data_IF_281789355172
#
_entry.id   IF_281789355172
#
_cell.length_a   1.000
_cell.length_b   1.000
_cell.length_c   1.000
_cell.angle_alpha   90.00
_cell.angle_beta   90.00
_cell.angle_gamma   90.00
#
_symmetry.space_group_name_H-M   'P 1'
#
loop_
_entity.id
_entity.type
_entity.pdbx_description
1 polymer ?
#
# COMPACT_ATOMS: atom_id res chain seq x y z
N UNK A 1 -45.43 -3.60 19.88
CA UNK A 1 -44.20 -3.10 20.17
C UNK A 1 -43.37 -3.37 18.78
N UNK A 2 -43.38 -2.06 18.26
CA UNK A 2 -42.38 -1.79 17.27
C UNK A 2 -40.99 -1.67 17.30
N UNK A 3 -39.97 -2.88 17.45
CA UNK A 3 -38.49 -2.45 17.47
C UNK A 3 -37.82 -1.78 16.36
N UNK A 4 -37.58 -0.55 16.78
CA UNK A 4 -37.07 0.32 16.23
C UNK A 4 -35.63 0.32 15.98
N UNK A 5 -35.46 -0.14 14.48
CA UNK A 5 -34.17 0.14 13.65
C UNK A 5 -33.35 1.14 13.82
N UNK A 6 -32.66 1.41 14.64
CA UNK A 6 -31.29 2.11 14.51
C UNK A 6 -30.37 2.12 14.03
N UNK A 7 -30.40 2.48 12.52
CA UNK A 7 -30.10 2.72 11.95
C UNK A 7 -28.56 3.61 12.58
N UNK A 8 -27.35 3.35 12.51
CA UNK A 8 -26.17 4.11 12.42
C UNK A 8 -26.17 5.06 11.86
N UNK A 9 -26.09 6.41 12.37
CA UNK A 9 -26.17 7.94 11.81
C UNK A 9 -25.12 7.72 10.60
N UNK A 10 -25.53 8.09 9.42
CA UNK A 10 -24.32 8.02 8.08
C UNK A 10 -23.77 9.67 8.72
N UNK A 11 -22.71 9.19 9.34
CA UNK A 11 -21.98 10.77 9.33
C UNK A 11 -20.97 11.14 8.11
N UNK A 12 -21.77 11.65 7.21
CA UNK A 12 -20.65 12.40 6.15
C UNK A 12 -19.90 13.79 6.89
N UNK A 13 -18.86 13.67 7.27
CA UNK A 13 -17.51 14.21 7.86
C UNK A 13 -16.55 14.49 7.15
N UNK A 14 -15.55 15.48 7.05
CA UNK A 14 -14.21 16.14 7.20
C UNK A 14 -13.24 15.47 8.55
N UNK A 15 -12.61 14.72 8.18
CA UNK A 15 -11.62 13.74 9.16
C UNK A 15 -9.72 14.23 8.61
N UNK A 16 -9.11 14.37 9.36
CA UNK A 16 -7.55 13.86 8.93
C UNK A 16 -7.78 12.32 9.18
N UNK A 17 -6.53 11.68 7.98
CA UNK A 17 -6.19 10.05 8.06
C UNK A 17 -5.56 10.37 7.42
N UNK A 18 -4.72 8.88 7.90
CA UNK A 18 -3.63 8.19 7.25
C UNK A 18 -4.20 7.30 5.63
N UNK A 19 -3.91 7.83 4.32
CA UNK A 19 -3.94 6.74 3.57
C UNK A 19 -2.94 6.17 3.35
N UNK A 20 -2.77 4.89 2.85
CA UNK A 20 -2.11 3.60 2.93
C UNK A 20 -2.26 2.87 1.87
N UNK A 21 -1.61 2.67 0.97
CA UNK A 21 -1.58 1.90 -0.32
C UNK A 21 -0.34 1.21 -1.16
N UNK A 22 -0.10 0.02 -0.02
CA UNK A 22 0.31 -1.07 -0.75
C UNK A 22 -0.31 -1.07 -2.41
N UNK A 23 0.61 -1.66 -3.55
CA UNK A 23 0.29 -1.77 -4.94
C UNK A 23 1.86 -2.75 -5.31
N UNK A 24 1.16 -3.45 -5.76
CA UNK A 24 1.78 -4.57 -6.34
C UNK A 24 2.69 -3.92 -8.11
N UNK A 25 4.32 -3.96 -8.02
CA UNK A 25 4.56 -3.69 -9.05
C UNK A 25 4.99 -4.44 -10.10
N UNK A 26 4.97 -4.64 -11.40
CA UNK A 26 5.05 -5.30 -12.41
C UNK A 26 3.79 -6.17 -13.09
N UNK A 27 2.98 -5.70 -12.33
CA UNK A 27 1.49 -6.46 -12.47
C UNK A 27 0.88 -6.32 -13.89
N UNK A 28 0.89 -5.00 -14.53
CA UNK A 28 0.34 -5.27 -15.99
C UNK A 28 1.30 -6.03 -16.71
N UNK A 29 2.52 -5.76 -16.67
CA UNK A 29 3.45 -6.98 -17.37
C UNK A 29 2.90 -8.08 -17.30
N UNK A 30 2.62 -8.85 -15.99
CA UNK A 30 2.09 -10.16 -15.88
C UNK A 30 0.62 -10.04 -16.21
N UNK A 31 -0.46 -9.49 -16.14
CA UNK A 31 -1.56 -10.07 -16.84
C UNK A 31 -1.21 -10.13 -18.37
N UNK A 32 -0.53 -9.02 -18.93
CA UNK A 32 -0.59 -9.34 -20.66
C UNK A 32 0.01 -10.59 -20.52
N UNK A 33 1.55 -10.90 -20.20
CA UNK A 33 2.51 -12.46 -20.57
C UNK A 33 1.83 -13.51 -20.23
N UNK A 34 0.21 -14.11 -20.06
CA UNK A 34 -0.30 -14.94 -18.97
C UNK A 34 -1.38 -15.30 -19.44
N UNK A 35 -1.80 -16.61 -18.74
CA UNK A 35 -3.17 -17.02 -18.77
C UNK A 35 -3.99 -16.21 -17.58
N UNK A 36 -4.78 -15.73 -18.11
CA UNK A 36 -5.59 -14.88 -17.60
C UNK A 36 -6.24 -15.45 -16.44
N UNK A 37 -6.80 -16.72 -15.65
CA UNK A 37 -7.08 -17.61 -15.17
C UNK A 37 -6.17 -17.54 -13.81
N UNK A 38 -4.60 -18.25 -14.32
CA UNK A 38 -3.98 -18.09 -13.71
C UNK A 38 -3.61 -17.29 -12.73
N UNK A 39 -3.60 -16.48 -13.60
CA UNK A 39 -2.68 -14.97 -12.78
C UNK A 39 -3.59 -14.12 -12.12
N UNK A 40 -4.90 -13.97 -12.53
CA UNK A 40 -6.16 -13.74 -11.01
C UNK A 40 -6.08 -14.80 -9.71
N UNK A 41 -5.76 -15.65 -10.13
CA UNK A 41 -5.73 -16.97 -9.27
C UNK A 41 -4.38 -16.44 -7.66
N UNK A 42 -3.08 -16.01 -8.88
CA UNK A 42 -2.17 -15.53 -8.03
C UNK A 42 -2.43 -14.65 -7.33
N UNK A 43 -2.76 -13.35 -8.38
CA UNK A 43 -3.20 -11.65 -7.49
C UNK A 43 -4.04 -11.77 -6.40
N UNK A 44 -4.95 -12.51 -6.48
CA UNK A 44 -5.91 -12.81 -5.02
C UNK A 44 -5.15 -13.36 -3.92
N UNK A 45 -4.51 -14.08 -4.12
CA UNK A 45 -3.48 -14.62 -3.15
C UNK A 45 -2.11 -13.46 -2.61
N UNK A 46 -1.95 -12.86 -3.46
CA UNK A 46 -0.96 -11.67 -2.79
C UNK A 46 -1.72 -10.79 -2.22
N UNK A 47 -2.43 -10.12 -2.88
CA UNK A 47 -3.69 -9.29 -2.12
C UNK A 47 -4.20 -9.46 -0.73
N UNK A 48 -4.51 -11.42 -0.44
CA UNK A 48 -4.80 -11.58 0.67
C UNK A 48 -3.70 -11.50 1.74
N UNK A 49 -2.73 -11.88 1.19
CA UNK A 49 -1.06 -11.50 1.53
C UNK A 49 -0.92 -10.40 2.22
N UNK A 50 -1.39 -9.54 1.65
CA UNK A 50 -1.05 -7.81 1.97
C UNK A 50 -2.54 -7.44 3.38
N UNK A 51 -3.53 -7.84 2.69
CA UNK A 51 -4.77 -7.39 3.98
C UNK A 51 -4.29 -8.09 5.33
N UNK A 52 -3.83 -9.50 5.27
CA UNK A 52 -3.66 -10.44 6.92
C UNK A 52 -2.63 -9.83 7.38
N UNK A 53 -1.18 -8.97 6.57
CA UNK A 53 -0.43 -8.17 7.22
C UNK A 53 -0.56 -6.93 7.72
N UNK A 54 -1.52 -6.36 7.92
CA UNK A 54 -2.42 -4.99 8.25
C UNK A 54 -2.30 -5.76 9.75
N UNK A 55 -1.29 -5.05 10.63
CA UNK A 55 -0.99 -4.88 11.63
C UNK A 55 -1.50 -3.87 12.68
N UNK A 56 -1.52 -2.76 11.93
CA UNK A 56 -1.78 -1.36 12.32
C UNK A 56 -3.62 -1.26 12.91
N UNK A 57 -4.32 -2.00 11.85
CA UNK A 57 -5.43 -2.21 12.21
C UNK A 57 -6.15 -0.99 11.22
N UNK A 58 -5.77 -1.19 9.79
CA UNK A 58 -6.21 -0.24 9.57
C UNK A 58 -7.69 -0.35 8.57
N UNK A 59 -8.24 0.16 8.02
CA UNK A 59 -9.85 0.07 7.29
C UNK A 59 -9.51 -0.12 5.88
N UNK A 60 -9.55 -0.81 5.26
CA UNK A 60 -10.10 -1.33 3.40
C UNK A 60 -11.10 -0.18 3.26
N UNK A 61 -10.77 0.73 2.29
CA UNK A 61 -11.88 1.75 1.70
C UNK A 61 -11.63 1.20 0.17
N UNK A 62 -11.13 0.64 -0.50
CA UNK A 62 -10.93 -0.05 -1.76
C UNK A 62 -9.92 -1.25 -2.64
N UNK A 63 -10.18 -2.16 -3.01
CA UNK A 63 -9.22 -2.65 -3.59
C UNK A 63 -9.43 -2.76 -4.97
N UNK A 64 -8.17 -1.37 -5.97
CA UNK A 64 -8.31 -1.60 -7.64
C UNK A 64 -7.12 -2.36 -7.95
N UNK A 65 -7.45 -3.32 -9.24
CA UNK A 65 -6.63 -4.37 -9.59
C UNK A 65 -5.63 -5.20 -8.76
N UNK A 66 -4.40 -4.25 -8.62
CA UNK A 66 -3.44 -4.93 -7.68
C UNK A 66 -3.09 -3.76 -6.82
N UNK A 67 -4.05 -2.58 -6.59
CA UNK A 67 -3.55 -2.32 -4.77
C UNK A 67 -4.76 -2.20 -4.25
N UNK A 68 -4.41 -1.71 -3.08
CA UNK A 68 -5.19 -1.83 -1.71
C UNK A 68 -5.13 -0.50 -0.98
N UNK A 69 -6.24 0.35 -1.04
CA UNK A 69 -6.31 1.77 -0.59
C UNK A 69 -6.67 1.32 0.98
N UNK A 70 -5.56 1.32 1.55
CA UNK A 70 -6.33 0.99 3.14
C UNK A 70 -6.24 2.78 3.98
N UNK A 71 -7.18 2.83 4.98
CA UNK A 71 -7.32 4.06 5.62
C UNK A 71 -7.31 4.06 7.21
N UNK A 72 -6.57 5.18 8.02
CA UNK A 72 -6.95 5.13 9.56
C UNK A 72 -7.35 6.86 10.47
N UNK A 73 -8.41 6.69 10.00
CA UNK A 73 -9.21 8.61 10.84
C UNK A 73 -8.19 8.49 11.55
N UNK A 74 -7.90 9.56 12.31
CA UNK A 74 -8.07 10.15 13.02
C UNK A 74 -5.96 10.72 13.14
N UNK A 75 -5.22 10.50 14.24
CA UNK A 75 -3.55 10.57 14.35
C UNK A 75 -3.26 10.09 13.40
N UNK A 76 -2.13 9.87 12.87
CA UNK A 76 -1.26 9.14 12.12
C UNK A 76 -0.44 8.45 12.82
N UNK A 77 -0.43 7.09 12.34
CA UNK A 77 0.19 6.14 12.82
C UNK A 77 1.77 6.56 12.93
N UNK A 78 2.83 5.98 13.99
CA UNK A 78 4.10 6.99 14.18
C UNK A 78 4.81 5.92 13.19
N UNK A 79 6.09 7.03 12.56
CA UNK A 79 7.37 6.56 11.31
C UNK A 79 7.43 4.97 12.01
N UNK A 80 7.65 4.97 13.24
CA UNK A 80 8.30 2.96 13.31
C UNK A 80 7.02 2.23 13.16
N UNK A 81 6.15 2.62 13.63
CA UNK A 81 4.86 1.73 13.34
C UNK A 81 4.43 1.46 11.74
N UNK A 82 4.33 2.75 10.86
CA UNK A 82 3.96 2.64 9.24
C UNK A 82 6.01 1.81 8.84
N UNK A 83 6.77 1.95 9.11
CA UNK A 83 7.95 1.11 9.01
C UNK A 83 7.89 -0.32 9.10
N UNK A 84 7.23 -0.54 10.15
CA UNK A 84 7.49 -2.28 10.73
C UNK A 84 6.34 -2.57 10.00
N UNK A 85 4.84 -1.97 9.96
CA UNK A 85 3.93 -2.18 8.71
C UNK A 85 4.33 -2.57 7.25
N UNK A 86 5.40 -1.65 6.95
CA UNK A 86 6.09 -1.64 5.55
C UNK A 86 6.71 -2.69 5.18
N UNK A 87 7.57 -2.99 6.25
CA UNK A 87 8.49 -4.24 6.01
C UNK A 87 7.71 -5.69 6.27
N UNK A 88 6.76 -5.62 7.40
CA UNK A 88 5.67 -7.28 7.60
C UNK A 88 5.15 -7.23 6.20
N UNK A 89 4.75 -6.57 5.32
CA UNK A 89 3.65 -6.31 4.09
C UNK A 89 5.03 -6.58 3.17
N UNK A 90 6.11 -6.41 3.10
CA UNK A 90 7.24 -6.70 2.06
C UNK A 90 7.18 -8.17 2.35
N UNK A 91 7.91 -8.16 3.39
CA UNK A 91 8.70 -10.08 3.45
C UNK A 91 7.79 -10.83 3.68
N UNK A 92 5.97 -10.66 4.12
CA UNK A 92 4.73 -11.60 3.99
C UNK A 92 4.65 -11.92 2.38
N UNK A 93 4.88 -11.05 1.44
CA UNK A 93 4.32 -10.72 0.10
C UNK A 93 5.61 -11.86 -0.55
N UNK A 94 6.27 -11.27 -0.39
CA UNK A 94 7.69 -11.75 -0.88
C UNK A 94 8.25 -13.17 -0.73
N UNK A 95 8.01 -13.59 0.54
CA UNK A 95 8.02 -15.06 0.94
C UNK A 95 6.38 -15.98 0.26
N UNK A 96 5.07 -15.37 0.10
CA UNK A 96 4.10 -15.89 -0.83
C UNK A 96 4.67 -16.40 -2.21
N UNK A 97 5.78 -15.23 -2.69
CA UNK A 97 6.44 -15.50 -3.78
C UNK A 97 7.02 -17.05 -4.20
N UNK A 98 8.09 -17.09 -2.64
CA UNK A 98 8.82 -18.24 -3.15
C UNK A 98 7.77 -19.44 -2.95
N UNK A 99 7.35 -18.95 -2.03
CA UNK A 99 5.67 -20.22 -2.18
C UNK A 99 5.39 -20.99 -2.83
N UNK A 100 5.08 -19.45 -3.70
CA UNK A 100 4.25 -20.04 -5.47
C UNK A 100 5.42 -20.46 -6.03
N UNK A 101 6.66 -20.06 -6.26
CA UNK A 101 7.30 -20.43 -7.25
C UNK A 101 8.09 -21.85 -7.17
N UNK A 102 8.22 -22.25 -5.45
CA UNK A 102 8.78 -23.69 -5.11
C UNK A 102 7.74 -24.57 -5.73
N UNK A 103 6.33 -24.06 -5.38
CA UNK A 103 5.22 -25.24 -5.37
C UNK A 103 4.39 -25.08 -6.78
N UNK A 104 5.12 -24.53 -7.94
CA UNK A 104 4.43 -24.06 -9.40
C UNK A 104 4.71 -25.94 -9.97
N UNK A 105 3.64 -26.25 -10.37
CA UNK A 105 3.63 -27.70 -10.92
C UNK A 105 3.50 -26.79 -12.77
N UNK A 106 3.90 -25.70 -13.16
CA UNK A 106 3.59 -25.32 -14.12
C UNK A 106 4.59 -24.23 -14.75
N UNK A 107 4.90 -24.72 -16.05
CA UNK A 107 6.29 -24.20 -16.84
C UNK A 107 5.44 -23.36 -17.82
N UNK A 108 4.38 -22.65 -17.12
CA UNK A 108 3.63 -21.28 -18.11
C UNK A 108 4.04 -19.85 -17.87
N UNK A 109 3.81 -19.13 -18.64
CA UNK A 109 4.57 -17.47 -18.78
C UNK A 109 4.40 -17.31 -17.19
N UNK A 110 3.34 -17.25 -16.84
CA UNK A 110 2.78 -17.07 -15.12
C UNK A 110 3.96 -17.36 -14.55
N UNK A 111 3.93 -18.62 -14.39
CA UNK A 111 4.51 -19.31 -13.22
C UNK A 111 6.56 -18.74 -13.63
N UNK A 112 6.93 -18.07 -14.92
CA UNK A 112 7.88 -17.55 -14.78
C UNK A 112 8.36 -16.44 -14.45
N UNK A 113 7.20 -15.28 -14.27
CA UNK A 113 6.86 -14.07 -14.28
C UNK A 113 6.61 -13.36 -13.20
N UNK A 114 5.87 -14.49 -12.23
CA UNK A 114 5.62 -14.37 -11.29
C UNK A 114 6.61 -13.63 -10.14
N UNK A 115 7.83 -14.39 -10.42
CA UNK A 115 9.66 -13.98 -9.43
C UNK A 115 9.48 -12.00 -9.95
N UNK A 116 9.08 -11.80 -10.75
CA UNK A 116 9.57 -10.05 -11.24
C UNK A 116 8.20 -9.35 -10.35
N UNK A 117 7.35 -9.84 -10.09
CA UNK A 117 6.26 -8.78 -8.90
C UNK A 117 7.28 -8.95 -7.48
N UNK A 118 6.74 -7.48 -7.48
CA UNK A 118 7.46 -7.10 -5.84
C UNK A 118 6.29 -5.95 -5.45
N UNK A 119 6.37 -5.20 -4.51
CA UNK A 119 5.69 -4.55 -3.89
C UNK A 119 6.27 -3.01 -3.63
N UNK A 120 5.85 -2.15 -3.89
CA UNK A 120 5.25 -0.65 -3.61
C UNK A 120 4.62 -0.15 -2.44
N UNK A 121 5.05 1.04 -1.62
CA UNK A 121 3.62 1.34 -0.69
C UNK A 121 3.99 3.02 -0.64
N UNK A 122 3.06 3.87 -0.46
CA UNK A 122 2.48 4.69 -0.32
C UNK A 122 2.06 5.12 0.75
N UNK A 123 2.06 6.32 1.56
CA UNK A 123 1.92 6.53 2.63
C UNK A 123 2.00 7.67 2.74
N UNK A 124 0.49 8.76 2.93
CA UNK A 124 0.25 9.67 2.73
C UNK A 124 -0.50 9.99 4.11
N UNK A 125 -0.79 11.44 4.71
CA UNK A 125 -1.69 11.68 5.51
C UNK A 125 -2.34 13.07 5.09
N UNK A 126 -3.64 12.99 5.40
CA UNK A 126 -4.36 14.68 5.11
C UNK A 126 -5.76 14.37 5.20
N UNK A 127 -6.43 15.40 4.36
CA UNK A 127 -7.92 15.50 4.68
C UNK A 127 -8.74 14.57 4.19
N UNK A 128 -9.68 14.01 4.61
CA UNK A 128 -10.58 13.05 3.66
C UNK A 128 -12.15 13.27 4.22
N UNK A 129 -12.65 13.16 3.19
CA UNK A 129 -14.08 12.54 3.18
C UNK A 129 -15.06 11.98 3.36
N UNK A 130 -16.01 10.87 3.95
CA UNK A 130 -16.31 9.85 4.14
C UNK A 130 -18.07 9.91 3.18
N UNK A 131 -18.31 9.60 2.43
CA UNK A 131 -19.16 9.00 1.68
C UNK A 131 -19.56 7.70 1.79
N UNK A 132 -21.43 7.88 2.36
CA UNK A 132 -21.67 6.40 2.18
C UNK A 132 -22.78 6.29 1.15
N UNK A 133 -22.50 4.90 0.01
CA UNK A 133 -23.29 4.48 -0.99
C UNK A 133 -24.35 3.36 -0.27
N UNK A 134 -24.76 3.19 -0.22
CA UNK A 134 -25.67 1.96 0.22
C UNK A 134 -25.14 1.40 1.34
N UNK A 135 -24.66 0.50 1.18
CA UNK A 135 -23.29 -0.17 2.84
C UNK A 135 -21.70 0.07 2.24
N UNK A 136 -21.97 0.85 1.25
CA UNK A 136 -19.93 0.85 1.31
C UNK A 136 -19.71 2.23 1.29
N UNK A 137 -18.54 2.20 2.57
CA UNK A 137 -18.23 3.70 2.62
C UNK A 137 -16.96 4.47 1.58
N UNK A 138 -16.73 5.11 1.11
CA UNK A 138 -16.23 6.00 0.12
C UNK A 138 -15.07 7.06 0.64
N UNK A 139 -13.92 6.83 0.63
CA UNK A 139 -12.99 8.05 0.77
C UNK A 139 -12.90 8.91 -0.14
N UNK A 140 -13.30 10.35 0.09
CA UNK A 140 -12.89 11.28 -1.45
C UNK A 140 -12.30 12.66 -0.57
N UNK A 141 -11.68 13.34 -1.57
CA UNK A 141 -10.61 14.10 -1.11
C UNK A 141 -9.27 14.71 -2.13
N UNK A 142 -9.11 15.92 -2.12
CA UNK A 142 -8.06 15.82 -2.77
C UNK A 142 -6.82 15.10 -2.13
N UNK A 143 -6.03 14.79 -0.85
CA UNK A 143 -5.39 14.00 -0.35
C UNK A 143 -5.56 12.51 -0.87
N UNK A 144 -6.90 12.41 -1.08
CA UNK A 144 -7.45 10.67 -1.40
C UNK A 144 -6.89 10.77 -3.10
N UNK A 145 -6.78 11.68 -4.08
CA UNK A 145 -6.55 11.93 -5.16
C UNK A 145 -4.81 11.79 -5.53
N UNK A 146 -4.60 12.82 -4.16
CA UNK A 146 -3.04 12.86 -4.16
C UNK A 146 -2.51 11.48 -4.12
N UNK A 147 -2.66 10.66 -3.06
CA UNK A 147 -2.52 9.50 -2.51
C UNK A 147 -2.66 8.58 -3.70
N UNK A 148 -3.52 8.95 -4.73
CA UNK A 148 -3.51 7.75 -5.88
C UNK A 148 -2.46 8.28 -6.76
N UNK A 149 -2.34 9.63 -7.10
CA UNK A 149 -1.13 10.00 -7.93
C UNK A 149 0.29 9.49 -7.88
N UNK A 150 0.32 9.63 -6.08
CA UNK A 150 1.76 9.08 -5.32
C UNK A 150 2.44 7.87 -6.28
N UNK A 151 1.35 6.82 -6.52
CA UNK A 151 1.61 5.43 -7.11
C UNK A 151 2.52 5.80 -8.55
N UNK A 152 1.89 6.90 -9.16
CA UNK A 152 2.23 7.02 -10.64
C UNK A 152 3.35 7.96 -10.46
N UNK A 153 4.42 7.75 -9.84
CA UNK A 153 5.41 8.64 -9.69
C UNK A 153 7.10 8.35 -10.09
N UNK A 154 8.04 9.21 -10.21
CA UNK A 154 9.69 8.60 -11.09
C UNK A 154 10.46 8.20 -10.29
N UNK A 155 10.09 7.44 -9.74
CA UNK A 155 11.37 6.65 -8.61
C UNK A 155 11.73 5.67 -9.40
N UNK A 156 13.51 5.84 -9.90
CA UNK A 156 13.33 4.57 -10.11
C UNK A 156 14.03 3.52 -9.43
N UNK A 157 13.19 2.60 -9.46
CA UNK A 157 12.50 1.16 -8.57
C UNK A 157 11.31 0.75 -8.55
N UNK A 158 11.16 -0.40 -8.01
CA UNK A 158 9.81 -1.30 -8.38
C UNK A 158 9.19 -1.44 -6.72
N UNK A 159 10.83 -1.47 -5.78
CA UNK A 159 10.43 -1.40 -4.15
C UNK A 159 10.79 -0.82 -3.20
N UNK A 160 9.51 -0.05 -2.78
CA UNK A 160 10.11 1.08 -2.13
C UNK A 160 8.88 1.32 -0.98
N UNK A 161 9.22 2.48 -0.10
CA UNK A 161 8.05 3.06 0.67
C UNK A 161 8.40 3.82 0.62
N UNK A 162 7.16 5.10 -0.19
CA UNK A 162 7.23 6.87 -0.06
C UNK A 162 6.32 7.00 0.86
N UNK A 163 6.80 8.21 1.88
CA UNK A 163 6.52 8.99 2.68
C UNK A 163 5.92 10.38 2.18
N UNK A 164 5.02 10.75 2.01
CA UNK A 164 4.73 12.11 1.78
C UNK A 164 5.35 13.03 2.74
N UNK A 165 5.57 14.13 2.52
CA UNK A 165 5.52 15.51 2.89
C UNK A 165 4.92 15.51 4.04
N UNK A 166 3.18 15.25 3.62
CA UNK A 166 2.49 15.61 5.06
C UNK A 166 2.31 14.63 5.94
N UNK A 167 2.77 13.47 5.81
CA UNK A 167 2.94 12.65 6.40
C UNK A 167 4.19 12.83 7.15
N UNK A 168 4.96 13.41 7.11
CA UNK A 168 6.29 13.43 7.70
C UNK A 168 5.96 14.53 8.63
N UNK A 169 5.48 15.69 7.88
CA UNK A 169 4.88 16.66 9.24
C UNK A 169 4.08 16.42 10.02
N UNK A 170 2.94 15.54 10.18
CA UNK A 170 2.82 14.86 11.08
C UNK A 170 3.44 13.98 12.25
N UNK A 171 4.67 13.83 12.05
CA UNK A 171 6.02 13.32 12.60
C UNK A 171 6.54 13.94 13.83
N UNK A 172 6.95 13.18 15.24
CA UNK A 172 7.73 14.48 15.69
C UNK A 172 8.82 13.68 15.47
N UNK A 173 9.46 12.95 14.89
CA UNK A 173 10.60 12.61 14.64
C UNK A 173 11.62 13.54 13.80
N UNK A 174 12.38 13.85 13.77
CA UNK A 174 13.10 14.62 13.07
C UNK A 174 14.33 13.60 12.16
N UNK A 175 14.78 12.38 12.49
CA UNK A 175 15.73 11.41 12.21
C UNK A 175 15.33 10.31 11.80
N UNK A 176 14.54 10.51 10.36
CA UNK A 176 14.54 8.82 9.57
C UNK A 176 15.78 8.00 9.61
N UNK A 177 16.66 8.24 9.79
CA UNK A 177 17.38 7.17 10.35
C UNK A 177 17.89 6.37 11.41
N UNK A 178 17.12 7.11 12.15
CA UNK A 178 17.26 6.21 13.36
C UNK A 178 16.25 5.56 13.30
N UNK A 179 14.98 5.53 12.55
CA UNK A 179 13.97 4.37 12.29
C UNK A 179 14.05 3.66 10.95
N UNK A 180 15.06 4.05 10.12
CA UNK A 180 14.78 3.50 9.03
C UNK A 180 16.07 2.91 8.40
N UNK A 181 17.12 1.98 8.89
CA UNK A 181 18.13 1.31 9.51
C UNK A 181 18.55 0.94 8.49
N UNK A 182 17.48 -0.01 7.69
CA UNK A 182 17.81 -0.79 6.64
C UNK A 182 18.35 -0.24 4.96
N UNK A 183 18.16 0.80 4.30
CA UNK A 183 18.96 2.04 3.73
C UNK A 183 18.89 3.20 4.12
N UNK A 184 19.73 3.77 3.11
CA UNK A 184 19.02 5.61 2.74
C UNK A 184 18.23 5.54 2.27
N UNK A 185 17.77 7.11 3.21
CA UNK A 185 16.28 7.75 2.77
C UNK A 185 16.85 8.78 1.69
N UNK A 186 15.97 8.64 0.32
CA UNK A 186 15.90 9.42 -0.59
C UNK A 186 14.69 10.73 -0.33
N UNK A 187 15.31 11.80 -1.21
CA UNK A 187 14.11 13.11 -1.32
C UNK A 187 14.08 12.99 -2.51
N UNK A 188 12.39 12.87 -2.93
CA UNK A 188 12.19 13.54 -4.28
C UNK A 188 11.22 14.34 -4.58
N UNK A 189 10.71 14.86 -5.32
CA UNK A 189 9.55 16.24 -5.63
C UNK A 189 8.50 15.26 -7.29
N UNK A 190 7.69 16.09 -7.10
CA UNK A 190 6.48 15.47 -8.42
C UNK A 190 5.83 16.54 -8.48
N UNK A 191 5.82 17.26 -9.75
CA UNK A 191 4.94 18.33 -10.39
C UNK A 191 3.37 17.80 -10.70
N UNK A 192 2.67 17.94 -9.54
CA UNK A 192 0.71 17.31 -10.35
C UNK A 192 0.12 18.84 -11.10
N UNK A 193 -0.56 18.73 -11.88
CA UNK A 193 -1.56 19.65 -12.47
C UNK A 193 -2.45 19.92 -11.58
N UNK A 194 -2.81 21.08 -11.21
CA UNK A 194 -3.78 21.40 -10.11
C UNK A 194 -3.36 21.12 -8.90
N UNK A 195 -2.51 20.41 -8.16
CA UNK A 195 -2.07 20.07 -6.96
C UNK A 195 -0.67 20.76 -6.94
N UNK A 196 0.19 21.25 -7.52
CA UNK A 196 1.65 22.01 -7.13
C UNK A 196 2.68 21.12 -7.12
N UNK A 197 3.88 21.50 -6.62
CA UNK A 197 4.76 20.51 -6.32
C UNK A 197 4.99 19.99 -5.15
N UNK A 198 4.82 18.37 -5.26
CA UNK A 198 4.85 17.56 -4.05
C UNK A 198 6.24 16.87 -3.98
N UNK A 199 6.15 17.31 -2.01
CA UNK A 199 7.75 16.57 -1.84
C UNK A 199 7.09 15.09 -1.55
N UNK A 200 8.26 14.17 -1.38
CA UNK A 200 8.40 13.17 -0.22
C UNK A 200 9.75 12.48 -0.27
N UNK A 201 9.85 11.50 0.56
CA UNK A 201 10.95 11.09 0.99
C UNK A 201 10.28 9.10 0.68
N UNK A 202 11.48 8.92 0.13
CA UNK A 202 11.58 7.25 0.39
C UNK A 202 12.50 6.66 0.40
N UNK A 203 12.72 5.35 0.60
CA UNK A 203 13.61 4.44 0.83
C UNK A 203 13.20 2.64 0.18
N UNK A 204 14.21 2.29 -0.53
CA UNK A 204 14.13 1.20 -0.93
C UNK A 204 14.19 -0.64 -0.07
N UNK A 205 12.96 -0.81 -0.49
CA UNK A 205 12.81 -2.14 0.57
C UNK A 205 13.82 -3.18 -0.46
N UNK A 206 14.48 -3.42 -1.30
CA UNK A 206 15.36 -4.21 -1.60
C UNK A 206 16.36 -5.17 -0.61
N UNK A 207 16.69 -4.28 0.07
CA UNK A 207 17.33 -4.42 0.78
C UNK A 207 17.02 -5.32 2.31
N UNK A 208 15.51 -5.71 2.80
CA UNK A 208 14.91 -6.42 3.40
C UNK A 208 14.88 -7.92 2.56
N UNK A 209 15.10 -8.06 1.33
CA UNK A 209 14.46 -9.05 0.12
C UNK A 209 15.70 -10.42 0.98
N UNK A 210 16.81 -9.91 1.78
CA UNK A 210 17.42 -10.89 2.93
C UNK A 210 17.12 -11.39 3.67
N UNK A 211 15.91 -11.04 4.29
CA UNK A 211 15.10 -11.28 5.66
C UNK A 211 13.84 -11.96 5.14
N UNK A 212 13.69 -12.66 4.06
CA UNK A 212 12.54 -13.14 3.61
C UNK A 212 13.00 -14.76 3.90
N UNK A 213 12.02 -15.51 4.93
CA UNK A 213 12.48 -16.60 5.91
C UNK A 213 12.41 -17.49 4.50
N UNK A 214 13.27 -18.35 4.50
CA UNK A 214 13.46 -19.46 3.74
C UNK A 214 11.86 -20.75 3.54
N UNK A 215 11.87 -21.47 2.46
CA UNK A 215 10.63 -22.50 2.61
C UNK A 215 11.42 -23.60 3.37
N UNK A 216 10.33 -23.66 4.26
CA UNK A 216 10.57 -25.39 5.01
C UNK A 216 10.76 -26.82 3.62
#
# INVERSE_FOLDING_TARGET
METTITHPSQATGTYTALIFIPDISGFTKFLNETELAHSQGIISKLLEAILESNELGLSVSEIEGDAVLFYKIGSAPSLPEVAKQSKTMFLKFHHLLKVIDKTRTCNCAACDSVVRLTLKLICHYGTVSTITVRNFMKLLGSDVILAHRLLKNNIEGNEYVLLSENYLRSQAIQDLKSVIDWEEVKEGTIDYEHLGTVHYKYVSLSPLLRLVPPLE
#
